data_IF_326275208183
#
_entry.id   IF_326275208183
#
_cell.length_a   1.000
_cell.length_b   1.000
_cell.length_c   1.000
_cell.angle_alpha   90.00
_cell.angle_beta   90.00
_cell.angle_gamma   90.00
#
_symmetry.space_group_name_H-M   'P 1'
#
loop_
_entity.id
_entity.type
_entity.pdbx_description
1 polymer ?
#
# COMPACT_ATOMS: atom_id res chain seq x y z
N UNK A 1 -8.96 17.92 -7.19
CA UNK A 1 -7.72 18.10 -6.50
C UNK A 1 -7.50 17.16 -6.25
N UNK A 2 -6.13 15.91 -7.09
CA UNK A 2 -5.62 15.26 -6.69
C UNK A 2 -4.57 15.67 -5.85
N UNK A 3 -4.53 14.91 -4.71
CA UNK A 3 -3.44 14.80 -3.29
C UNK A 3 -2.07 14.07 -4.26
N UNK A 4 -1.10 14.37 -5.46
CA UNK A 4 -0.39 13.72 -5.41
C UNK A 4 0.83 13.30 -4.43
N UNK A 5 0.44 12.60 -3.55
CA UNK A 5 0.67 12.28 -2.55
C UNK A 5 2.37 11.48 -3.16
N UNK A 6 3.12 12.16 -3.19
CA UNK A 6 4.75 11.83 -3.75
C UNK A 6 5.07 10.96 -2.51
N UNK A 7 5.09 9.13 -2.49
CA UNK A 7 5.78 8.51 -1.95
C UNK A 7 7.64 8.78 -2.41
N UNK A 8 8.35 8.91 -1.18
CA UNK A 8 9.63 8.84 -1.97
C UNK A 8 10.08 7.39 -1.58
N UNK A 9 10.05 6.40 -3.15
CA UNK A 9 10.43 5.39 -3.35
C UNK A 9 12.08 5.17 -3.12
N UNK A 10 12.38 4.20 -2.09
CA UNK A 10 13.44 3.73 -2.55
C UNK A 10 14.06 3.05 -3.07
N UNK A 11 15.12 2.32 -3.44
CA UNK A 11 15.30 1.41 -4.33
C UNK A 11 15.11 -0.20 -3.48
N UNK A 12 14.99 -0.03 -2.43
CA UNK A 12 14.84 -1.62 -1.32
C UNK A 12 13.14 -1.36 -1.77
N UNK A 13 12.38 -0.64 -2.23
CA UNK A 13 10.93 -0.37 -2.15
C UNK A 13 10.74 -1.04 -4.10
N UNK A 14 11.90 -1.24 -4.99
CA UNK A 14 11.47 -0.95 -6.17
C UNK A 14 10.92 -2.94 -6.70
N UNK A 15 11.71 -3.91 -5.83
CA UNK A 15 11.09 -5.36 -5.82
C UNK A 15 9.65 -5.23 -5.61
N UNK A 16 9.00 -4.53 -4.67
CA UNK A 16 7.98 -4.65 -4.19
C UNK A 16 6.82 -3.40 -5.30
N UNK A 17 6.89 -2.49 -5.97
CA UNK A 17 6.90 -1.60 -6.94
C UNK A 17 5.80 -3.20 -7.91
N UNK A 18 7.54 -3.76 -8.24
CA UNK A 18 7.68 -4.33 -9.42
C UNK A 18 6.35 -5.80 -9.25
N UNK A 19 6.39 -6.08 -8.36
CA UNK A 19 5.52 -7.17 -7.40
C UNK A 19 4.47 -6.63 -7.44
N UNK A 20 3.67 -5.69 -7.40
CA UNK A 20 2.77 -4.90 -7.50
C UNK A 20 2.24 -4.88 -8.67
N UNK A 21 3.09 -3.99 -9.57
CA UNK A 21 2.91 -3.81 -11.02
C UNK A 21 2.42 -5.22 -11.58
N UNK A 22 3.16 -6.12 -10.88
CA UNK A 22 2.46 -7.25 -12.32
C UNK A 22 1.73 -7.90 -11.16
N UNK A 23 1.32 -7.82 -10.40
CA UNK A 23 0.06 -8.80 -9.58
C UNK A 23 -0.72 -7.42 -8.90
N UNK A 24 -1.65 -6.70 -9.69
CA UNK A 24 -1.90 -5.41 -8.75
C UNK A 24 -3.08 -5.37 -8.16
N UNK A 25 -4.16 -7.10 -8.28
CA UNK A 25 -5.11 -7.28 -7.25
C UNK A 25 -4.65 -8.52 -6.56
N UNK A 26 -3.73 -8.67 -5.68
CA UNK A 26 -2.84 -9.28 -5.08
C UNK A 26 -2.89 -8.47 -3.82
N UNK A 27 -3.63 -8.80 -2.49
CA UNK A 27 -3.76 -8.18 -1.01
C UNK A 27 -2.26 -8.74 -0.53
N UNK A 28 -1.52 -9.90 -1.20
CA UNK A 28 -0.55 -10.31 -0.27
C UNK A 28 0.39 -9.50 -0.89
N UNK A 29 0.85 -9.47 -1.84
CA UNK A 29 1.80 -8.02 -2.00
C UNK A 29 2.07 -6.99 -1.63
N UNK A 30 0.76 -6.69 -1.39
CA UNK A 30 0.08 -5.08 -0.91
C UNK A 30 0.85 -5.14 0.37
N UNK A 31 0.38 -6.18 1.28
CA UNK A 31 0.31 -6.52 2.71
C UNK A 31 2.01 -6.48 2.86
N UNK A 32 3.02 -7.60 2.40
CA UNK A 32 3.93 -7.41 2.16
C UNK A 32 4.93 -6.27 2.08
N UNK A 33 4.35 -5.27 1.14
CA UNK A 33 4.93 -3.91 0.91
C UNK A 33 4.50 -3.16 1.77
N UNK A 34 3.30 -2.96 2.31
CA UNK A 34 2.90 -2.25 3.71
C UNK A 34 3.98 -2.97 5.27
N UNK A 35 4.01 -4.19 5.31
CA UNK A 35 4.59 -4.94 6.66
C UNK A 35 6.54 -3.81 5.66
N UNK A 36 7.02 -4.36 5.15
CA UNK A 36 8.32 -3.47 5.13
C UNK A 36 8.13 -1.95 5.11
N UNK A 37 6.92 -0.98 5.06
CA UNK A 37 6.97 0.38 5.41
C UNK A 37 6.65 0.47 6.58
N UNK A 38 6.24 -0.94 7.81
CA UNK A 38 5.23 -0.44 8.74
C UNK A 38 6.44 0.61 9.93
N UNK A 39 7.68 0.69 9.86
CA UNK A 39 8.17 1.73 10.54
C UNK A 39 8.43 2.99 9.97
N UNK A 40 7.84 3.51 8.55
CA UNK A 40 7.44 4.28 8.33
C UNK A 40 6.12 5.42 9.03
N UNK A 41 6.61 6.76 8.37
CA UNK A 41 5.39 7.41 9.69
C UNK A 41 4.00 7.06 8.83
N UNK A 42 2.87 6.84 9.51
CA UNK A 42 1.27 6.28 9.24
C UNK A 42 0.88 6.90 7.83
N UNK A 43 1.52 8.15 7.38
CA UNK A 43 0.94 8.66 6.33
C UNK A 43 1.32 8.24 5.25
N UNK A 44 2.61 7.33 5.62
CA UNK A 44 2.92 6.37 3.63
C UNK A 44 2.31 5.09 4.08
N UNK A 45 2.37 4.63 5.19
CA UNK A 45 0.94 3.55 5.21
C UNK A 45 -0.21 3.25 4.94
N UNK A 46 -0.97 4.64 5.49
CA UNK A 46 -2.39 5.00 4.67
C UNK A 46 -2.69 5.13 3.48
N UNK A 47 -1.34 6.06 3.10
CA UNK A 47 -1.11 6.37 1.37
C UNK A 47 -1.41 4.91 0.79
N UNK A 48 -0.24 3.62 0.89
CA UNK A 48 -0.35 2.49 0.42
C UNK A 48 -1.29 1.80 0.73
N UNK A 49 -2.59 1.79 1.69
CA UNK A 49 -3.37 1.25 1.37
C UNK A 49 -4.62 1.92 1.01
N UNK A 50 -4.51 3.28 0.78
CA UNK A 50 -5.52 4.10 -0.08
C UNK A 50 -5.26 3.44 -1.91
N UNK A 51 -4.20 3.49 -1.91
CA UNK A 51 -3.57 2.66 -3.17
C UNK A 51 -4.28 1.16 -3.40
N UNK A 52 -4.42 0.66 -2.42
CA UNK A 52 -4.60 -0.50 -2.90
C UNK A 52 -5.98 -0.56 -2.68
N UNK A 53 -6.73 0.11 -1.85
CA UNK A 53 -8.06 0.30 -2.08
C UNK A 53 -8.85 0.55 -3.03
N UNK A 54 -7.64 1.47 -3.88
CA UNK A 54 -8.70 2.13 -5.45
C UNK A 54 -8.46 0.75 -5.92
N UNK A 55 -7.89 -0.25 -5.69
CA UNK A 55 -8.00 -1.05 -7.35
C UNK A 55 -8.60 -2.23 -6.43
N UNK A 56 -8.60 -2.56 -5.23
CA UNK A 56 -9.87 -3.52 -4.93
C UNK A 56 -10.51 -2.87 -3.34
N UNK A 57 -11.70 -1.70 -3.83
CA UNK A 57 -12.39 -1.64 -3.05
C UNK A 57 -13.03 -2.50 -2.45
N UNK A 58 -13.70 -3.71 -2.94
CA UNK A 58 -14.14 -4.55 -1.85
C UNK A 58 -13.20 -5.64 -1.13
N UNK A 59 -12.28 -5.29 -1.26
CA UNK A 59 -11.09 -6.47 -0.16
C UNK A 59 -11.43 -5.68 1.27
N UNK A 60 -12.22 -6.34 1.89
CA UNK A 60 -12.76 -6.72 3.41
C UNK A 60 -11.21 -6.68 4.70
N UNK A 61 -10.51 -7.86 3.98
CA UNK A 61 -8.88 -7.76 4.41
C UNK A 61 -8.29 -6.63 4.42
N UNK A 62 -8.34 -5.39 3.07
CA UNK A 62 -7.20 -4.39 3.33
C UNK A 62 -8.20 -2.99 4.00
N UNK A 63 -9.18 -3.41 4.02
CA UNK A 63 -10.48 -2.37 4.76
C UNK A 63 -10.28 -2.20 6.53
N UNK A 64 -10.11 -3.68 6.72
CA UNK A 64 -10.04 -4.14 8.08
C UNK A 64 -8.72 -3.74 8.80
N UNK A 65 -7.68 -3.71 7.75
CA UNK A 65 -5.96 -3.65 8.16
C UNK A 65 -5.95 -2.13 8.34
N UNK A 66 -6.57 -1.44 7.53
CA UNK A 66 -6.34 -0.04 7.35
C UNK A 66 -7.34 0.83 8.64
N UNK A 67 -8.18 0.30 8.78
CA UNK A 67 -9.12 0.73 9.98
C UNK A 67 -8.47 0.15 11.15
N UNK A 68 -7.70 -0.79 11.17
CA UNK A 68 -7.09 -0.76 12.53
C UNK A 68 -5.28 0.21 12.91
N UNK A 69 -4.91 0.37 11.70
CA UNK A 69 -3.82 0.66 11.72
C UNK A 69 -3.75 2.51 11.98
N UNK A 70 -5.50 2.60 11.67
CA UNK A 70 -5.76 4.59 11.59
C UNK A 70 -6.23 4.42 13.08
#
# INVERSE_FOLDING_TARGET
MERNSSIIISAEDLAHEEDILRNSYSIKHWLRYIDHKKDSSNNVINLLYERALKLMPGSYKLWFSYLKVR
#
